data_IF_274578580442
#
_entry.id   IF_274578580442
#
_cell.length_a   1.000
_cell.length_b   1.000
_cell.length_c   1.000
_cell.angle_alpha   90.00
_cell.angle_beta   90.00
_cell.angle_gamma   90.00
#
_symmetry.space_group_name_H-M   'P 1'
#
loop_
_entity.id
_entity.type
_entity.pdbx_description
1 polymer ?
#
# COMPACT_ATOMS: atom_id res chain seq x y z
N UNK A 1 24.15 -8.19 -22.78
CA UNK A 1 22.80 -8.59 -21.98
C UNK A 1 24.09 -9.81 -21.18
N UNK A 2 24.22 -9.97 -19.64
CA UNK A 2 24.55 -10.71 -18.79
C UNK A 2 23.69 -10.80 -18.46
N UNK A 3 23.25 -12.29 -18.68
CA UNK A 3 21.81 -13.11 -17.76
C UNK A 3 22.24 -13.23 -16.37
N UNK A 4 21.86 -12.18 -15.54
CA UNK A 4 21.90 -12.54 -13.87
C UNK A 4 20.96 -13.42 -13.55
N UNK A 5 21.48 -14.50 -14.12
CA UNK A 5 21.00 -16.29 -13.21
C UNK A 5 21.87 -15.95 -11.83
N UNK A 6 20.92 -15.97 -11.22
CA UNK A 6 21.56 -16.52 -9.50
C UNK A 6 22.51 -17.79 -9.85
N UNK A 7 23.83 -17.60 -8.87
CA UNK A 7 24.78 -19.18 -9.04
C UNK A 7 24.07 -20.44 -8.49
N UNK A 8 24.20 -21.30 -9.83
CA UNK A 8 23.55 -22.20 -9.09
C UNK A 8 23.50 -23.31 -7.90
N UNK A 9 24.51 -22.20 -7.24
CA UNK A 9 25.30 -22.92 -5.96
C UNK A 9 24.59 -22.18 -4.38
N UNK A 10 23.80 -21.14 -4.87
CA UNK A 10 22.93 -20.68 -3.63
C UNK A 10 21.93 -21.07 -3.55
N UNK A 11 21.73 -21.18 -2.44
CA UNK A 11 20.82 -21.99 -1.20
C UNK A 11 19.27 -21.32 -1.44
N UNK A 12 18.08 -22.17 -1.85
CA UNK A 12 16.94 -22.15 -2.76
C UNK A 12 16.34 -20.83 -1.47
N UNK A 13 15.41 -19.88 -1.55
CA UNK A 13 14.91 -18.76 -0.66
C UNK A 13 13.99 -19.54 0.07
N UNK A 14 13.64 -19.19 0.82
CA UNK A 14 12.48 -20.66 1.90
C UNK A 14 10.99 -20.33 1.02
N UNK A 15 10.26 -20.97 1.42
CA UNK A 15 9.30 -20.95 0.88
C UNK A 15 8.38 -20.16 1.55
N UNK A 16 7.43 -18.94 1.26
CA UNK A 16 6.57 -18.32 1.41
C UNK A 16 5.38 -19.22 2.16
N UNK A 17 5.21 -18.99 3.67
CA UNK A 17 4.47 -20.09 4.28
C UNK A 17 3.22 -19.17 5.41
N UNK A 18 3.23 -17.95 4.93
CA UNK A 18 2.74 -17.29 6.14
C UNK A 18 2.79 -15.65 5.11
N UNK A 19 1.35 -14.82 5.58
CA UNK A 19 1.27 -13.26 5.10
C UNK A 19 2.02 -12.58 5.57
N UNK A 20 2.93 -12.30 6.62
CA UNK A 20 4.17 -11.60 6.69
C UNK A 20 5.67 -12.01 5.56
N UNK A 21 5.32 -13.45 5.38
CA UNK A 21 6.64 -13.59 4.27
C UNK A 21 6.41 -12.97 2.82
N UNK A 22 4.98 -12.59 2.76
CA UNK A 22 4.69 -12.18 1.69
C UNK A 22 4.47 -10.74 1.52
N UNK A 23 3.50 -10.40 2.60
CA UNK A 23 3.23 -8.85 2.85
C UNK A 23 4.01 -7.90 3.49
N UNK A 24 4.98 -8.43 4.69
CA UNK A 24 5.86 -8.11 5.56
C UNK A 24 4.96 -8.10 6.85
N UNK A 25 5.86 -7.29 8.20
CA UNK A 25 5.26 -7.21 9.11
C UNK A 25 3.35 -6.31 8.91
N UNK A 26 2.25 -7.29 9.10
CA UNK A 26 1.69 -6.29 9.10
C UNK A 26 0.97 -6.21 10.72
N UNK A 27 0.85 -4.73 10.50
CA UNK A 27 0.33 -4.19 11.66
C UNK A 27 -1.02 -4.44 11.85
N UNK A 28 -1.88 -4.44 12.78
CA UNK A 28 -3.29 -4.14 13.12
C UNK A 28 -3.74 -2.96 13.66
N UNK A 29 -4.79 -2.41 12.45
CA UNK A 29 -5.08 -1.00 12.96
C UNK A 29 -6.00 -1.17 13.97
N UNK A 30 -5.13 -0.35 14.95
CA UNK A 30 -6.47 0.29 16.56
C UNK A 30 -7.62 0.47 16.47
N UNK A 31 -8.86 0.29 16.00
CA UNK A 31 -9.81 1.24 15.99
C UNK A 31 -10.29 1.29 17.10
N UNK A 32 -9.91 0.87 18.50
CA UNK A 32 -10.97 0.57 19.47
C UNK A 32 -10.75 1.97 20.47
N UNK A 33 -10.17 3.21 19.68
CA UNK A 33 -9.91 4.30 20.39
C UNK A 33 -11.41 5.40 19.84
N UNK A 34 -11.96 5.19 18.81
CA UNK A 34 -12.61 5.72 18.07
C UNK A 34 -14.19 5.80 18.62
N UNK A 35 -15.01 6.17 19.50
CA UNK A 35 -16.22 6.56 19.58
C UNK A 35 -16.68 6.89 17.82
N UNK A 36 -17.56 5.94 17.43
CA UNK A 36 -18.08 6.36 16.28
C UNK A 36 -18.42 7.89 15.64
N UNK A 37 -17.76 8.21 14.60
CA UNK A 37 -17.36 8.97 14.45
C UNK A 37 -18.91 9.96 13.99
N UNK A 38 -19.10 11.02 14.03
CA UNK A 38 -19.93 11.81 13.32
C UNK A 38 -20.26 11.18 11.83
N UNK A 39 -21.65 11.36 11.31
CA UNK A 39 -22.19 10.49 10.15
C UNK A 39 -21.27 10.95 8.86
N UNK A 40 -20.56 10.54 7.80
CA UNK A 40 -20.15 11.32 6.76
C UNK A 40 -21.05 12.05 6.31
N UNK A 41 -20.65 13.30 6.57
CA UNK A 41 -21.44 14.90 6.05
C UNK A 41 -22.10 15.52 7.41
N UNK A 42 -21.38 15.22 8.38
CA UNK A 42 -21.71 16.34 9.91
C UNK A 42 -20.55 16.87 9.88
N UNK A 43 -21.27 18.78 10.42
CA UNK A 43 -20.03 19.31 10.50
C UNK A 43 -19.63 19.06 11.73
N UNK A 44 -17.58 18.91 11.71
CA UNK A 44 -17.17 18.56 12.95
C UNK A 44 -17.28 20.06 13.74
N UNK A 45 -17.48 19.76 15.01
CA UNK A 45 -17.58 20.56 15.69
C UNK A 45 -16.28 21.05 16.39
N UNK A 46 -16.07 22.72 16.07
CA UNK A 46 -15.22 23.46 16.40
C UNK A 46 -13.66 23.59 17.08
N UNK A 47 -14.54 22.94 18.31
CA UNK A 47 -13.11 22.31 19.31
C UNK A 47 -12.04 21.09 18.98
N UNK A 48 -13.18 20.36 18.18
CA UNK A 48 -12.32 18.95 17.23
C UNK A 48 -11.58 19.50 16.39
N UNK A 49 -12.15 20.70 15.61
CA UNK A 49 -11.70 20.77 14.26
C UNK A 49 -10.13 21.75 14.68
N UNK A 50 -10.11 22.39 15.86
CA UNK A 50 -8.77 23.00 16.34
C UNK A 50 -7.79 22.10 16.61
N UNK A 51 -8.47 21.00 17.34
CA UNK A 51 -7.39 19.43 17.95
C UNK A 51 -6.71 18.98 16.57
N UNK A 52 -8.08 18.93 15.41
CA UNK A 52 -7.25 17.82 14.35
C UNK A 52 -6.73 18.50 13.10
N UNK A 53 -7.13 20.24 13.22
CA UNK A 53 -6.08 21.26 12.51
C UNK A 53 -5.72 22.56 13.29
N UNK A 54 -4.73 22.34 14.10
CA UNK A 54 -4.27 23.15 14.71
C UNK A 54 -3.73 24.68 13.57
N UNK A 55 -3.79 25.56 13.91
CA UNK A 55 -3.75 27.38 13.51
C UNK A 55 -2.08 27.30 12.53
N UNK A 56 -1.72 26.15 13.17
CA UNK A 56 -0.26 26.25 12.16
C UNK A 56 -0.53 25.93 11.07
N UNK A 57 -1.41 24.42 11.01
CA UNK A 57 -1.51 23.58 9.45
C UNK A 57 -2.20 24.63 8.60
N UNK A 58 -3.29 25.41 9.50
CA UNK A 58 -4.36 26.25 8.83
C UNK A 58 -3.79 27.20 8.08
N UNK A 59 -2.88 27.93 8.59
CA UNK A 59 -1.42 29.01 7.72
C UNK A 59 -0.61 28.31 6.70
N UNK A 60 -0.49 26.86 6.79
CA UNK A 60 0.65 26.29 5.62
C UNK A 60 -0.54 25.99 4.44
N UNK A 61 -1.90 25.95 4.75
CA UNK A 61 -2.35 25.68 3.91
C UNK A 61 -2.67 26.49 1.89
N UNK A 62 -1.89 25.90 1.37
CA UNK A 62 -2.26 26.94 0.30
C UNK A 62 -0.70 27.23 -0.16
N UNK A 63 0.06 26.65 0.95
CA UNK A 63 1.66 27.26 0.53
C UNK A 63 2.75 25.77 -0.18
N UNK A 64 1.63 25.22 -0.67
CA UNK A 64 2.56 24.20 -0.92
C UNK A 64 3.15 24.42 -2.64
N UNK A 65 4.48 24.07 -3.01
CA UNK A 65 5.05 24.63 -3.60
C UNK A 65 5.68 25.77 -3.99
N UNK A 66 5.17 27.04 -3.31
CA UNK A 66 5.39 28.32 -3.50
C UNK A 66 6.21 29.13 -2.54
N UNK A 67 7.12 27.83 -1.75
CA UNK A 67 7.89 28.43 -1.05
C UNK A 67 9.37 27.81 -1.31
N UNK A 68 10.25 28.57 -0.73
CA UNK A 68 11.85 27.78 -0.96
C UNK A 68 12.22 26.81 0.06
N UNK A 69 13.24 26.18 0.08
CA UNK A 69 13.72 24.85 0.91
C UNK A 69 13.51 24.89 2.37
N UNK A 70 12.86 25.32 3.20
CA UNK A 70 12.87 25.28 4.37
C UNK A 70 11.12 25.29 4.73
N UNK A 71 10.75 25.59 4.45
CA UNK A 71 8.66 25.26 4.43
C UNK A 71 7.77 24.28 3.46
N UNK A 72 8.41 23.03 3.79
CA UNK A 72 8.02 22.31 3.40
C UNK A 72 6.82 21.95 4.06
N UNK A 73 6.03 21.07 3.52
CA UNK A 73 4.67 20.99 3.99
C UNK A 73 4.30 19.29 3.51
N UNK A 74 3.54 18.78 4.35
CA UNK A 74 3.05 17.38 4.15
C UNK A 74 2.60 16.86 2.55
N UNK A 75 1.99 17.87 2.07
CA UNK A 75 1.54 18.17 0.60
C UNK A 75 2.68 18.25 -0.45
N UNK A 76 4.21 18.88 0.29
CA UNK A 76 4.95 18.52 -1.32
C UNK A 76 5.19 17.79 -1.75
N UNK A 77 6.09 17.65 -2.97
CA UNK A 77 6.63 16.69 -3.53
C UNK A 77 8.10 16.83 -3.03
N UNK A 78 8.24 16.81 -1.98
CA UNK A 78 10.25 17.46 -1.49
C UNK A 78 10.59 15.72 -1.13
N UNK A 79 11.59 15.55 -0.97
CA UNK A 79 12.24 14.42 -0.58
C UNK A 79 12.05 14.10 0.78
N UNK A 80 11.88 15.35 1.27
CA UNK A 80 11.74 15.25 3.11
C UNK A 80 10.78 14.69 3.02
N UNK A 81 9.49 14.47 2.58
CA UNK A 81 8.18 13.97 2.38
C UNK A 81 7.66 12.76 1.67
N UNK A 82 8.03 12.64 0.53
CA UNK A 82 8.27 11.41 0.06
C UNK A 82 8.48 9.96 0.57
N UNK A 83 8.34 9.25 0.32
CA UNK A 83 8.31 7.64 1.37
C UNK A 83 9.84 7.16 0.33
N UNK A 84 10.31 6.23 0.88
CA UNK A 84 11.46 5.86 0.61
C UNK A 84 11.43 5.10 -0.10
N UNK A 85 11.69 4.55 -1.32
CA UNK A 85 11.62 3.75 -2.57
C UNK A 85 13.19 2.91 -1.97
N UNK A 86 13.66 2.54 -0.72
CA UNK A 86 14.17 1.68 -0.18
C UNK A 86 13.77 0.23 -0.37
N UNK A 87 12.93 0.18 -0.72
CA UNK A 87 11.80 -1.54 -0.18
C UNK A 87 11.54 -1.92 1.13
N UNK A 88 11.28 -0.66 1.66
CA UNK A 88 10.12 -0.67 3.05
C UNK A 88 9.02 -0.82 2.50
N UNK A 89 7.97 -1.31 2.99
CA UNK A 89 6.37 -1.56 2.57
C UNK A 89 5.78 -0.66 3.57
N UNK A 90 6.25 0.05 4.39
CA UNK A 90 6.03 1.10 5.24
C UNK A 90 7.08 1.93 5.72
N UNK A 91 6.61 3.01 6.73
CA UNK A 91 7.00 4.04 6.89
C UNK A 91 8.03 3.84 8.13
N UNK A 92 8.03 2.49 9.29
CA UNK A 92 8.55 2.56 10.39
C UNK A 92 9.22 0.58 9.47
N UNK A 93 9.51 0.42 8.75
CA UNK A 93 9.99 -0.76 8.34
C UNK A 93 11.20 -0.36 8.02
N UNK A 94 12.54 -0.86 8.04
CA UNK A 94 14.10 -0.80 7.40
C UNK A 94 13.81 -1.52 5.90
N UNK A 95 14.27 -0.56 5.01
CA UNK A 95 14.18 -1.10 3.39
C UNK A 95 15.56 -2.33 3.38
N UNK A 96 14.95 -3.19 2.31
CA UNK A 96 16.17 -4.06 2.14
C UNK A 96 16.98 -3.65 0.91
N UNK A 97 17.76 -2.17 0.97
CA UNK A 97 18.41 -1.78 -0.08
C UNK A 97 18.56 -2.05 -1.61
N UNK A 98 16.51 -2.37 -1.76
CA UNK A 98 16.58 -3.28 -3.02
C UNK A 98 15.14 -2.96 -3.31
N UNK A 99 14.54 -2.12 -4.07
CA UNK A 99 13.36 -2.02 -4.35
C UNK A 99 12.31 -2.87 -4.77
N UNK A 100 11.33 -2.69 -3.84
CA UNK A 100 10.30 -4.15 -3.58
C UNK A 100 9.80 -4.63 -4.95
N UNK A 101 9.67 -4.47 -5.65
CA UNK A 101 8.73 -5.02 -7.04
C UNK A 101 10.27 -5.15 -8.20
N UNK A 102 11.73 -5.26 -7.98
CA UNK A 102 12.43 -5.84 -9.18
C UNK A 102 12.71 -7.39 -9.34
N UNK A 103 11.89 -7.61 -8.23
CA UNK A 103 12.21 -9.37 -8.71
C UNK A 103 11.08 -9.70 -9.53
N UNK A 104 11.12 -9.48 -11.11
CA UNK A 104 10.02 -9.95 -12.23
C UNK A 104 10.38 -11.22 -12.46
N UNK A 105 9.43 -12.54 -12.59
CA UNK A 105 9.93 -13.62 -12.98
C UNK A 105 8.96 -13.30 -14.40
N UNK A 106 9.25 -13.97 -15.86
CA UNK A 106 8.39 -13.65 -16.86
C UNK A 106 8.01 -15.66 -16.52
N UNK A 107 6.54 -15.66 -16.26
CA UNK A 107 5.34 -16.19 -16.19
C UNK A 107 5.15 -16.44 -17.70
N UNK A 108 4.55 -18.20 -17.54
CA UNK A 108 3.67 -18.38 -18.72
C UNK A 108 2.06 -17.98 -18.51
N UNK A 109 1.11 -18.44 -19.49
CA UNK A 109 -0.23 -17.93 -19.05
C UNK A 109 -0.54 -18.55 -18.27
N UNK A 110 -0.09 -19.71 -17.56
CA UNK A 110 -0.83 -20.13 -16.72
C UNK A 110 -0.43 -19.86 -14.99
N UNK A 111 0.47 -19.39 -15.13
CA UNK A 111 1.75 -18.88 -13.72
C UNK A 111 1.01 -17.68 -13.86
N UNK A 112 0.43 -16.87 -14.09
CA UNK A 112 0.02 -14.94 -13.98
C UNK A 112 -0.60 -15.00 -12.90
N UNK A 113 -1.64 -16.02 -12.36
CA UNK A 113 -2.44 -15.95 -11.51
C UNK A 113 -4.15 -15.91 -11.45
N UNK A 114 -4.10 -15.79 -13.01
CA UNK A 114 -5.57 -15.64 -13.62
C UNK A 114 -6.35 -17.11 -13.59
N UNK A 115 -5.61 -18.19 -13.21
CA UNK A 115 -6.48 -19.22 -13.39
C UNK A 115 -6.24 -20.22 -14.26
N UNK A 116 -6.77 -21.12 -14.62
CA UNK A 116 -7.36 -22.00 -15.65
C UNK A 116 -8.81 -21.92 -15.49
N UNK A 117 -9.99 -21.12 -15.84
CA UNK A 117 -11.02 -21.73 -15.47
C UNK A 117 -12.04 -20.63 -16.75
N UNK A 118 -13.38 -20.79 -16.03
CA UNK A 118 -14.19 -19.57 -16.34
C UNK A 118 -14.51 -18.25 -14.62
N UNK A 119 -14.60 -17.01 -15.19
CA UNK A 119 -14.33 -16.22 -13.93
C UNK A 119 -15.76 -16.63 -13.56
N UNK A 120 -16.11 -16.36 -12.05
CA UNK A 120 -16.96 -16.23 -11.38
C UNK A 120 -18.38 -15.72 -12.15
N UNK A 121 -18.54 -14.66 -13.23
CA UNK A 121 -19.75 -14.09 -13.83
C UNK A 121 -20.34 -15.60 -15.20
N UNK A 122 -18.98 -15.79 -15.58
CA UNK A 122 -19.30 -17.44 -16.51
C UNK A 122 -19.60 -18.22 -15.66
N UNK A 123 -19.04 -18.42 -14.57
CA UNK A 123 -19.94 -19.50 -13.75
C UNK A 123 -20.93 -19.74 -13.47
N UNK A 124 -21.31 -18.10 -12.79
CA UNK A 124 -22.59 -17.99 -12.75
C UNK A 124 -23.86 -18.25 -13.55
N UNK A 125 -23.54 -18.05 -15.21
CA UNK A 125 -24.18 -18.00 -16.17
C UNK A 125 -24.04 -19.91 -16.64
N UNK A 126 -23.09 -20.81 -15.86
CA UNK A 126 -23.41 -22.28 -16.16
C UNK A 126 -24.04 -23.25 -15.37
N UNK A 127 -23.62 -22.55 -14.22
CA UNK A 127 -24.19 -23.11 -12.56
C UNK A 127 -24.94 -22.19 -11.60
N UNK A 128 -25.72 -21.55 -12.56
CA UNK A 128 -26.28 -20.62 -11.36
C UNK A 128 -27.27 -21.10 -9.98
N UNK A 129 -27.07 -20.32 -9.07
CA UNK A 129 -26.80 -20.62 -7.59
C UNK A 129 -28.84 -20.99 -6.89
N UNK A 130 -29.60 -20.02 -8.41
CA UNK A 130 -31.21 -20.76 -8.23
C UNK A 130 -30.99 -22.16 -9.14
N UNK A 131 -30.29 -22.43 -9.65
CA UNK A 131 -30.51 -24.00 -10.37
C UNK A 131 -31.25 -23.98 -12.02
N UNK A 132 -31.28 -22.47 -12.27
CA UNK A 132 -32.63 -21.96 -13.79
C UNK A 132 -31.16 -21.58 -15.07
N UNK A 133 -31.78 -22.39 -16.10
CA UNK A 133 -30.60 -22.04 -17.16
C UNK A 133 -31.25 -20.45 -17.61
#
# INVERSE_FOLDING_TARGET
MTDSRRPFDKEQPEPIDDDEDRMGSVHELDFDEEEPGTRIGDLTPERELAQKIPDQRARKAGMTGATNDNDVTDDDLSPETLIREDGARDAHEAGEDGQADWELRIVDEDDIGGGDGLDEAELARQDPLDGKP
#
